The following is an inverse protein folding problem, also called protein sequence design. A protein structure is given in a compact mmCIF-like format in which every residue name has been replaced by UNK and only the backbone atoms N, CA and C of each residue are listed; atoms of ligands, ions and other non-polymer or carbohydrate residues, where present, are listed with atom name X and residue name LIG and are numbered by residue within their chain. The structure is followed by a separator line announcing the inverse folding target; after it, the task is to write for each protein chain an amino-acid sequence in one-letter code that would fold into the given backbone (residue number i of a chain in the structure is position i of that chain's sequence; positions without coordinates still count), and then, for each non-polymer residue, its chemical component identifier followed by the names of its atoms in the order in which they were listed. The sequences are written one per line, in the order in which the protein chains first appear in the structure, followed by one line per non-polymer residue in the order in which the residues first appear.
data_IF_490031177673
#
_entry.id   IF_490031177673
#
_cell.length_a   1.000
_cell.length_b   1.000
_cell.length_c   1.000
_cell.angle_alpha   90.00
_cell.angle_beta   90.00
_cell.angle_gamma   90.00
#
_symmetry.space_group_name_H-M   'P 1'
#
loop_
_entity.id
_entity.type
_entity.pdbx_description
1 polymer ?
#
# COMPACT_ATOMS: atom_id res chain seq x y z
N UNK A 1 22.98 -19.21 2.13
CA UNK A 1 22.54 -18.63 3.41
C UNK A 1 22.08 -17.10 3.35
N UNK A 2 23.03 -15.89 3.30
CA UNK A 2 23.26 -14.70 3.25
C UNK A 2 22.53 -13.97 2.24
N UNK A 3 22.69 -14.64 1.18
CA UNK A 3 22.09 -13.64 -0.06
C UNK A 3 20.63 -14.27 -0.36
N UNK A 4 19.87 -15.17 0.12
CA UNK A 4 18.12 -15.03 0.13
C UNK A 4 17.91 -14.42 1.22
N UNK A 5 18.19 -14.25 2.30
CA UNK A 5 17.76 -12.81 3.53
C UNK A 5 17.98 -11.75 3.12
N UNK A 6 19.35 -11.20 2.51
CA UNK A 6 19.73 -9.51 1.77
C UNK A 6 18.45 -9.54 0.84
N UNK A 7 18.01 -10.28 -0.11
CA UNK A 7 17.14 -10.08 -1.33
C UNK A 7 15.72 -10.36 -0.64
N UNK A 8 15.22 -10.79 0.06
CA UNK A 8 14.34 -10.85 0.82
C UNK A 8 14.03 -9.47 1.46
N UNK A 9 15.13 -8.84 2.43
CA UNK A 9 15.14 -7.54 2.56
C UNK A 9 14.57 -6.66 1.88
N UNK A 10 15.95 -6.74 0.15
CA UNK A 10 15.25 -5.86 -0.59
C UNK A 10 14.33 -5.64 -1.39
N UNK A 11 13.60 -6.90 -1.41
CA UNK A 11 11.59 -6.74 -1.85
C UNK A 11 11.04 -6.35 -0.70
N UNK A 12 11.38 -6.60 0.67
CA UNK A 12 10.24 -6.03 1.59
C UNK A 12 10.45 -4.42 1.73
N UNK A 13 11.50 -4.11 1.24
CA UNK A 13 11.87 -2.53 1.22
C UNK A 13 11.05 -1.84 -0.01
N UNK A 14 11.18 -2.41 -1.16
CA UNK A 14 11.18 -1.81 -2.57
C UNK A 14 9.10 -2.61 -2.57
N UNK A 15 8.45 -3.40 -1.67
CA UNK A 15 7.19 -3.69 -1.41
C UNK A 15 6.39 -2.61 -0.44
N UNK A 16 7.62 -1.70 0.58
CA UNK A 16 7.38 -1.10 1.62
C UNK A 16 7.25 0.48 1.02
N UNK A 17 7.96 0.89 0.35
CA UNK A 17 8.05 1.91 -0.27
C UNK A 17 7.27 1.98 -1.90
N UNK A 18 6.66 1.06 -2.17
CA UNK A 18 5.56 1.16 -3.10
C UNK A 18 4.54 1.18 -2.71
N UNK A 19 4.05 0.49 -1.60
CA UNK A 19 2.91 1.22 -1.12
C UNK A 19 2.41 2.63 -0.08
N UNK A 20 4.09 3.15 0.28
CA UNK A 20 4.29 4.27 0.90
C UNK A 20 3.72 5.36 -0.61
N UNK A 21 4.40 4.71 -1.36
CA UNK A 21 4.39 5.89 -2.98
C UNK A 21 2.85 5.86 -2.93
N UNK A 22 2.01 4.79 -2.72
CA UNK A 22 0.91 4.44 -3.71
C UNK A 22 -0.50 3.45 -2.55
N UNK A 23 -0.63 4.16 -1.59
CA UNK A 23 -1.43 4.13 -0.70
C UNK A 23 -2.52 3.05 -0.98
N UNK A 24 -3.42 1.89 -0.05
CA UNK A 24 -3.93 0.81 -0.72
C UNK A 24 -4.48 0.52 -2.33
N UNK A 25 -2.71 0.29 -2.81
CA UNK A 25 -2.95 -0.83 -4.17
C UNK A 25 -3.38 -1.88 -3.52
N UNK A 26 -4.37 -2.91 -4.03
CA UNK A 26 -4.52 -4.16 -4.06
C UNK A 26 -3.21 -5.00 -4.45
N UNK A 27 -3.35 -6.55 -3.93
CA UNK A 27 -2.05 -6.95 -3.98
C UNK A 27 -1.29 -7.56 -5.28
N UNK A 28 -2.40 -7.87 -6.37
CA UNK A 28 -2.38 -8.14 -7.66
C UNK A 28 -1.77 -7.14 -8.22
N UNK A 29 -2.08 -5.60 -7.77
CA UNK A 29 -1.28 -4.66 -8.14
C UNK A 29 0.30 -4.33 -7.84
N UNK A 30 0.90 -4.57 -6.67
CA UNK A 30 1.74 -4.86 -6.21
C UNK A 30 2.88 -5.96 -6.56
N UNK A 31 2.00 -7.19 -7.12
CA UNK A 31 2.71 -7.85 -7.20
C UNK A 31 3.52 -7.71 -9.07
N UNK A 32 2.54 -7.24 -9.74
CA UNK A 32 2.68 -6.43 -10.87
C UNK A 32 3.18 -5.98 -11.14
N UNK A 33 3.32 -4.73 -10.54
CA UNK A 33 4.46 -3.54 -10.25
C UNK A 33 5.98 -3.98 -9.65
N UNK A 34 5.70 -4.68 -8.92
CA UNK A 34 7.25 -5.41 -8.68
C UNK A 34 7.88 -6.72 -9.19
N UNK A 35 7.15 -6.95 -10.47
CA UNK A 35 7.36 -8.24 -11.20
C UNK A 35 7.78 -9.65 -10.26
N UNK A 36 6.82 -9.74 -9.22
CA UNK A 36 7.06 -10.69 -8.62
C UNK A 36 6.00 -11.78 -8.48
N UNK A 37 6.42 -12.90 -7.98
CA UNK A 37 4.71 -13.86 -7.80
C UNK A 37 3.80 -13.76 -6.73
N UNK A 38 2.72 -13.55 -6.65
CA UNK A 38 1.90 -13.57 -5.60
C UNK A 38 2.35 -14.28 -4.20
N UNK A 39 1.90 -15.56 -4.56
CA UNK A 39 2.90 -16.34 -3.24
C UNK A 39 4.15 -15.43 -2.93
N UNK A 40 4.86 -15.29 -3.57
CA UNK A 40 6.46 -14.51 -2.60
C UNK A 40 6.32 -12.83 -1.96
N UNK A 41 5.06 -12.08 -2.73
CA UNK A 41 4.64 -11.08 -2.41
C UNK A 41 3.54 -11.41 -1.36
N UNK A 42 2.67 -12.39 -0.90
CA UNK A 42 1.97 -12.89 0.26
C UNK A 42 2.82 -13.23 1.53
N UNK A 43 3.83 -13.87 1.21
CA UNK A 43 4.87 -14.17 2.14
C UNK A 43 5.55 -12.62 3.09
N UNK A 44 5.77 -11.86 2.02
CA UNK A 44 6.85 -10.54 2.23
C UNK A 44 5.35 -9.61 3.19
N UNK A 45 3.80 -9.66 2.52
CA UNK A 45 3.40 -9.06 3.19
C UNK A 45 2.66 -9.39 4.14
N UNK A 46 2.55 -11.24 4.58
CA UNK A 46 2.43 -11.05 5.96
C UNK A 46 3.51 -10.91 6.84
N UNK A 47 4.66 -11.01 6.66
CA UNK A 47 6.27 -10.57 7.74
C UNK A 47 5.96 -9.17 7.66
N UNK A 48 5.21 -8.55 6.69
CA UNK A 48 5.68 -6.72 7.26
C UNK A 48 4.08 -6.13 7.76
N UNK A 49 3.02 -6.87 7.46
CA UNK A 49 1.81 -7.05 8.67
C UNK A 49 1.63 -7.54 9.77
N UNK A 50 2.67 -8.66 10.19
CA UNK A 50 3.01 -9.08 11.61
C UNK A 50 3.93 -8.23 12.29
N UNK A 51 4.71 -7.60 11.72
CA UNK A 51 5.90 -6.21 12.17
C UNK A 51 4.95 -4.61 12.47
N UNK A 52 3.73 -4.87 11.98
CA UNK A 52 2.69 -3.35 11.87
C UNK A 52 3.45 -2.23 11.13
N UNK A 53 4.29 -2.92 10.07
CA UNK A 53 4.61 -1.52 9.16
C UNK A 53 4.04 -1.57 7.70
N UNK A 54 3.30 -2.88 7.97
CA UNK A 54 2.33 -2.25 6.54
C UNK A 54 0.52 -3.04 6.84
N UNK A 55 -0.51 -2.44 6.93
CA UNK A 55 -1.65 -2.88 7.35
C UNK A 55 -2.72 -2.86 5.88
N UNK A 56 -3.57 -4.18 6.06
CA UNK A 56 -4.21 -4.40 5.30
C UNK A 56 -5.80 -3.73 5.61
N UNK A 57 -6.57 -3.72 4.36
CA UNK A 57 -7.74 -3.38 4.97
C UNK A 57 -8.97 -4.26 4.22
N UNK A 58 -10.02 -4.73 4.44
CA UNK A 58 -11.02 -5.23 3.42
C UNK A 58 -11.95 -4.18 2.53
N UNK A 59 -11.87 -3.53 1.14
CA UNK A 59 -12.72 -3.36 0.54
C UNK A 59 -13.59 -4.10 -0.28
N UNK A 60 -14.35 -4.39 -0.42
CA UNK A 60 -15.42 -5.12 -0.85
C UNK A 60 -14.61 -6.53 -1.10
N UNK A 61 -14.81 -7.16 -2.44
CA UNK A 61 -13.79 -8.64 -2.80
C UNK A 61 -12.44 -8.12 -2.48
N UNK A 62 -11.73 -7.08 -3.03
CA UNK A 62 -10.45 -6.86 -2.51
C UNK A 62 -9.54 -6.21 -0.98
N UNK A 63 -8.66 -7.00 -1.06
CA UNK A 63 -7.72 -6.17 0.10
C UNK A 63 -6.68 -5.17 -0.40
N UNK A 64 -6.51 -4.06 0.47
CA UNK A 64 -5.77 -2.95 0.05
C UNK A 64 -4.71 -2.61 1.04
N UNK A 65 -3.50 -2.51 0.68
CA UNK A 65 -2.02 -2.49 1.65
C UNK A 65 -1.97 -0.67 1.89
N UNK A 66 -1.85 -0.44 3.19
CA UNK A 66 -1.06 0.89 3.57
C UNK A 66 0.02 0.76 4.28
N UNK A 67 0.64 2.04 4.48
CA UNK A 67 2.29 2.01 4.91
C UNK A 67 1.85 2.10 6.25
N UNK A 68 1.94 1.88 7.41
CA UNK A 68 1.48 2.28 9.07
C UNK A 68 1.88 3.24 9.50
N UNK A 69 3.20 3.68 9.53
CA UNK A 69 3.76 4.82 9.83
C UNK A 69 3.09 6.03 8.50
N UNK A 70 2.47 6.27 8.14
CA UNK A 70 1.99 7.53 7.48
C UNK A 70 0.66 7.82 7.28
N UNK A 71 -0.16 6.99 7.73
CA UNK A 71 -1.66 7.17 7.65
C UNK A 71 -2.36 6.94 9.40
N UNK A 72 -2.47 7.73 9.66
CA UNK A 72 -3.45 7.72 11.28
C UNK A 72 -4.69 7.15 10.74
N UNK A 73 -5.29 7.14 11.43
CA UNK A 73 -6.72 6.31 11.34
C UNK A 73 -7.67 7.51 10.51
N UNK A 74 -7.46 8.86 10.94
CA UNK A 74 -8.21 9.37 10.13
C UNK A 74 -7.91 10.22 8.69
N UNK A 75 -6.33 9.33 8.36
CA UNK A 75 -5.60 9.77 7.16
C UNK A 75 -6.62 8.50 6.22
N UNK A 76 -6.43 7.43 6.81
CA UNK A 76 -7.09 6.42 5.86
C UNK A 76 -8.63 6.50 5.28
N UNK A 77 -9.24 7.44 5.78
CA UNK A 77 -10.80 7.65 5.50
C UNK A 77 -10.40 9.00 4.02
N UNK A 78 -9.56 9.90 5.01
CA UNK A 78 -9.43 10.79 3.44
C UNK A 78 -8.77 10.30 2.22
N UNK A 79 -7.85 9.06 2.38
CA UNK A 79 -7.13 8.68 1.02
C UNK A 79 -8.47 7.80 0.42
N UNK A 80 -9.33 6.92 1.34
CA UNK A 80 -10.33 6.16 0.49
C UNK A 80 -11.35 7.50 -0.28
N UNK A 81 -11.58 8.50 0.71
CA UNK A 81 -12.55 9.65 -0.20
C UNK A 81 -12.01 10.36 -1.10
N UNK A 82 -10.51 10.29 -1.47
CA UNK A 82 -9.74 11.09 -2.56
C UNK A 82 -9.94 9.78 -3.74
N UNK A 83 -10.01 8.53 -3.39
CA UNK A 83 -9.85 7.90 -4.85
C UNK A 83 -11.48 8.07 -5.29
N UNK A 84 -12.47 8.66 -4.93
CA UNK A 84 -13.94 8.79 -5.47
C UNK A 84 -13.61 10.01 -6.27
N UNK A 85 -14.40 9.72 -7.66
CA UNK A 85 -14.38 10.57 -8.75
C UNK A 85 -14.33 12.29 -8.07
N UNK A 86 -15.60 12.04 -7.60
CA UNK A 86 -16.51 13.54 -7.54
C UNK A 86 -15.66 13.99 -6.47
N UNK A 87 -16.03 13.71 -5.11
CA UNK A 87 -15.12 14.26 -3.94
C UNK A 87 -13.56 14.88 -4.32
N UNK A 88 -12.84 13.86 -5.15
CA UNK A 88 -11.75 14.09 -5.32
C UNK A 88 -11.54 15.49 -6.00
N UNK A 89 -12.65 15.83 -7.32
CA UNK A 89 -12.33 16.77 -8.16
C UNK A 89 -12.78 17.94 -7.42
N UNK A 90 -13.84 17.84 -6.68
CA UNK A 90 -14.09 19.16 -5.48
C UNK A 90 -13.11 19.38 -4.92
N UNK A 91 -11.75 18.80 -4.12
CA UNK A 91 -10.55 18.98 -3.27
C UNK A 91 -9.51 19.45 -4.66
N UNK A 92 -9.58 19.11 -5.55
CA UNK A 92 -8.90 19.48 -6.76
C UNK A 92 -9.51 20.91 -7.22
N UNK A 93 -10.13 21.37 -7.15
CA UNK A 93 -10.77 22.48 -7.46
C UNK A 93 -10.78 23.68 -6.43
N UNK A 94 -10.57 23.25 -5.60
CA UNK A 94 -10.48 23.97 -3.65
C UNK A 94 -9.28 24.62 -3.35
N UNK A 95 -8.17 23.66 -3.76
CA UNK A 95 -6.81 23.56 -3.83
C UNK A 95 -6.34 24.54 -4.90
N UNK A 96 -6.65 24.30 -5.78
CA UNK A 96 -6.45 25.13 -7.52
C UNK A 96 -7.06 27.02 -7.23
N UNK A 97 -7.67 27.08 -6.18
CA UNK A 97 -8.58 28.59 -6.27
C UNK A 97 -8.62 28.90 -4.74
N UNK A 98 -7.41 28.99 -4.28
CA UNK A 98 -7.28 29.37 -2.83
C UNK A 98 -8.28 30.73 -2.78
#
# INVERSE_FOLDING_TARGET
MIKEDSLALETRRKIYNLILNYPGLHEREIARKLDISLSTLDYHLHYLEKREIVVSKKDGRYTRYFASLKVGMQDKKIIAILRQKTPRKIILFLLMHP
#
